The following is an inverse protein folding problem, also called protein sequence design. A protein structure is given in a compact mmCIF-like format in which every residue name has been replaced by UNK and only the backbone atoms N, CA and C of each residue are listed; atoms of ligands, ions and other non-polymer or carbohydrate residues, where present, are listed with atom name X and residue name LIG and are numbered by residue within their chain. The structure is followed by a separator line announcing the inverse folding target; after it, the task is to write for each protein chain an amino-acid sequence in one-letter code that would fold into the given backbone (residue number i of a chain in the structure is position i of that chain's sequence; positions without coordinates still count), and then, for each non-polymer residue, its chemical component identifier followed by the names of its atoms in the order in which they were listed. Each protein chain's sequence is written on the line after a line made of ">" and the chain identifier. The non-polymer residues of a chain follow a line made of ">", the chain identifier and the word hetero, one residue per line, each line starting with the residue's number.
data_IF_844992413238
#
_entry.id   IF_844992413238
#
_cell.length_a   1.000
_cell.length_b   1.000
_cell.length_c   1.000
_cell.angle_alpha   90.00
_cell.angle_beta   90.00
_cell.angle_gamma   90.00
#
_symmetry.space_group_name_H-M   'P 1'
#
loop_
_entity.id
_entity.type
_entity.pdbx_description
1 polymer ?
#
# COMPACT_ATOMS: atom_id res chain seq x y z
N UNK A 1 51.74 -23.62 -2.81
CA UNK A 1 53.47 -23.21 -2.64
C UNK A 1 53.97 -22.39 -1.45
N UNK A 2 54.28 -23.07 -0.50
CA UNK A 2 55.05 -22.29 0.96
C UNK A 2 56.39 -22.52 1.03
N UNK A 3 57.03 -20.82 0.54
CA UNK A 3 58.44 -20.30 0.70
C UNK A 3 58.55 -20.72 1.72
N UNK A 4 59.52 -21.35 2.31
CA UNK A 4 60.30 -21.30 4.01
C UNK A 4 61.31 -20.86 4.28
N UNK A 5 61.91 -20.46 5.02
CA UNK A 5 63.27 -20.09 5.92
C UNK A 5 63.75 -19.09 6.58
N UNK A 6 64.49 -18.34 7.27
CA UNK A 6 65.09 -19.08 8.37
C UNK A 6 65.87 -18.56 9.36
N UNK A 7 66.46 -18.44 10.61
CA UNK A 7 67.16 -18.23 11.19
C UNK A 7 67.66 -16.84 11.89
N UNK A 8 67.61 -16.26 13.32
CA UNK A 8 68.84 -17.01 14.43
C UNK A 8 69.30 -15.80 15.25
N UNK A 9 69.74 -17.01 16.59
CA UNK A 9 71.03 -16.02 17.47
C UNK A 9 70.17 -15.40 18.32
N UNK A 10 70.38 -16.22 19.69
CA UNK A 10 71.24 -16.90 20.74
C UNK A 10 71.92 -14.92 21.34
N UNK A 11 71.81 -15.55 23.23
CA UNK A 11 73.17 -15.26 24.17
C UNK A 11 71.71 -15.87 25.00
N UNK A 12 72.34 -17.03 26.13
CA UNK A 12 73.37 -17.09 27.12
C UNK A 12 73.80 -15.75 27.77
N UNK A 13 73.65 -16.53 29.16
CA UNK A 13 73.92 -17.35 30.29
C UNK A 13 73.83 -16.68 31.66
N UNK A 14 73.37 -16.97 32.25
CA UNK A 14 73.86 -17.20 34.10
C UNK A 14 73.07 -18.18 35.05
N UNK A 15 73.81 -19.31 34.82
CA UNK A 15 74.08 -19.85 35.67
C UNK A 15 73.89 -19.41 37.80
N UNK A 16 72.69 -19.29 38.45
CA UNK A 16 73.07 -19.50 39.66
C UNK A 16 72.53 -20.57 40.51
N UNK A 17 72.92 -22.09 41.00
CA UNK A 17 72.80 -22.76 41.66
C UNK A 17 72.15 -22.05 42.91
N UNK A 18 70.99 -22.01 43.40
CA UNK A 18 70.72 -21.72 44.63
C UNK A 18 69.64 -22.54 45.39
N UNK A 19 69.90 -24.21 46.44
CA UNK A 19 68.88 -24.63 46.84
C UNK A 19 68.17 -24.21 47.37
N UNK A 20 66.92 -24.60 47.76
CA UNK A 20 65.79 -23.92 48.21
C UNK A 20 64.18 -24.83 47.86
N UNK A 21 64.26 -25.93 48.73
CA UNK A 21 62.71 -26.66 48.34
C UNK A 21 61.58 -25.29 49.32
N UNK A 22 60.64 -26.10 48.51
CA UNK A 22 59.62 -24.96 49.23
C UNK A 22 58.33 -25.26 48.13
N UNK A 23 58.19 -26.34 47.75
CA UNK A 23 56.48 -26.38 46.94
C UNK A 23 55.71 -25.54 47.60
N UNK A 24 55.15 -24.75 47.22
CA UNK A 24 53.52 -24.09 47.87
C UNK A 24 52.73 -24.69 46.65
N UNK A 25 52.71 -26.04 47.04
CA UNK A 25 51.45 -26.42 46.41
C UNK A 25 49.99 -25.25 46.56
N UNK A 26 49.40 -25.93 45.16
CA UNK A 26 47.66 -24.88 46.02
C UNK A 26 47.16 -25.45 46.80
N UNK A 27 46.03 -24.58 47.58
CA UNK A 27 45.40 -25.18 49.10
C UNK A 27 44.44 -26.21 48.00
N UNK A 28 44.79 -27.47 48.31
CA UNK A 28 43.86 -28.72 47.97
C UNK A 28 42.76 -28.30 49.08
N UNK A 29 41.82 -27.60 48.44
CA UNK A 29 40.31 -27.41 49.36
C UNK A 29 40.07 -29.05 49.36
N UNK A 30 40.17 -29.70 50.42
CA UNK A 30 39.24 -31.60 50.27
C UNK A 30 37.80 -30.99 50.42
N UNK A 31 36.78 -30.96 49.66
CA UNK A 31 35.52 -30.62 49.90
C UNK A 31 35.55 -31.87 50.15
N UNK A 32 34.25 -32.44 51.53
CA UNK A 32 34.00 -33.29 51.74
C UNK A 32 32.91 -33.52 50.70
N UNK A 33 32.40 -35.33 51.18
CA UNK A 33 31.63 -35.58 50.23
C UNK A 33 30.26 -35.45 50.01
N UNK A 34 29.74 -34.22 51.67
CA UNK A 34 28.59 -33.90 51.32
C UNK A 34 28.90 -32.23 50.63
N UNK A 35 29.71 -31.78 50.64
CA UNK A 35 30.11 -30.30 49.40
C UNK A 35 29.99 -30.65 48.22
N UNK A 36 30.54 -31.86 47.90
CA UNK A 36 30.75 -32.27 46.36
C UNK A 36 29.04 -32.68 46.11
N UNK A 37 28.21 -33.10 47.05
CA UNK A 37 26.93 -33.79 46.35
C UNK A 37 26.07 -32.01 46.63
N UNK A 38 26.33 -31.54 47.04
CA UNK A 38 25.44 -30.19 47.42
C UNK A 38 26.05 -29.47 46.22
N UNK A 39 27.28 -29.42 45.67
CA UNK A 39 27.25 -28.60 44.03
C UNK A 39 26.98 -29.59 43.11
N UNK A 40 26.91 -30.54 42.86
CA UNK A 40 26.42 -31.69 42.12
C UNK A 40 24.78 -31.60 42.07
N UNK A 41 24.20 -31.25 43.29
CA UNK A 41 22.43 -30.76 43.31
C UNK A 41 22.26 -29.60 42.85
N UNK A 42 23.53 -28.53 42.74
CA UNK A 42 22.85 -27.37 42.66
C UNK A 42 22.69 -26.85 41.23
N UNK A 43 24.06 -27.73 40.75
CA UNK A 43 24.37 -27.85 39.37
C UNK A 43 23.47 -29.02 38.38
N UNK A 44 22.92 -29.60 39.00
CA UNK A 44 21.62 -30.65 38.54
C UNK A 44 20.72 -29.81 38.03
N UNK A 45 20.38 -28.98 39.18
CA UNK A 45 19.08 -28.26 39.10
C UNK A 45 19.37 -27.08 38.46
N UNK A 46 20.24 -26.49 38.09
CA UNK A 46 20.27 -25.07 36.84
C UNK A 46 20.86 -26.18 35.90
N UNK A 47 21.13 -27.46 35.31
CA UNK A 47 20.73 -27.85 34.32
C UNK A 47 19.53 -28.07 33.74
N UNK A 48 19.06 -28.20 34.59
CA UNK A 48 17.59 -28.80 34.82
C UNK A 48 16.66 -27.46 34.48
N UNK A 49 16.63 -26.24 35.07
CA UNK A 49 16.11 -25.18 34.00
C UNK A 49 16.57 -24.51 33.19
N UNK A 50 17.75 -24.59 32.91
CA UNK A 50 18.34 -24.32 31.30
C UNK A 50 17.73 -24.90 30.33
N UNK A 51 17.54 -26.16 30.73
CA UNK A 51 16.86 -27.66 29.38
C UNK A 51 15.75 -26.58 29.37
N UNK A 52 15.24 -26.32 30.75
CA UNK A 52 13.58 -26.06 30.46
C UNK A 52 13.26 -24.48 29.91
N UNK A 53 14.18 -23.75 29.79
CA UNK A 53 14.22 -22.53 29.48
C UNK A 53 14.64 -22.87 28.04
N UNK A 54 15.34 -23.63 27.43
CA UNK A 54 15.79 -23.97 25.77
C UNK A 54 14.61 -24.23 25.34
N UNK A 55 13.83 -25.59 25.83
CA UNK A 55 12.90 -25.69 25.30
C UNK A 55 11.36 -24.70 25.34
N UNK A 56 11.53 -23.85 26.21
CA UNK A 56 10.67 -22.84 25.46
C UNK A 56 11.08 -21.75 24.85
N UNK A 57 11.98 -21.43 24.70
CA UNK A 57 12.86 -20.58 23.42
C UNK A 57 12.53 -21.32 22.12
N UNK A 58 12.80 -22.82 22.17
CA UNK A 58 12.49 -23.54 20.97
C UNK A 58 10.95 -23.49 20.43
N UNK A 59 9.99 -23.34 21.16
CA UNK A 59 8.56 -23.35 20.84
C UNK A 59 8.30 -22.03 20.64
N UNK A 60 8.72 -20.59 21.03
CA UNK A 60 8.68 -19.41 20.74
C UNK A 60 9.22 -19.16 19.41
N UNK A 61 10.54 -19.81 19.32
CA UNK A 61 10.78 -19.76 17.38
C UNK A 61 9.95 -19.89 16.91
N UNK A 62 9.70 -21.38 17.09
CA UNK A 62 8.70 -21.81 15.88
C UNK A 62 7.27 -21.08 16.12
N UNK A 63 6.74 -20.33 16.80
CA UNK A 63 5.97 -19.72 16.75
C UNK A 63 6.28 -19.16 15.75
N UNK A 64 7.25 -18.14 15.67
CA UNK A 64 7.31 -16.87 15.15
C UNK A 64 7.73 -16.88 14.09
N UNK A 65 8.21 -18.27 13.51
CA UNK A 65 8.58 -18.76 12.29
C UNK A 65 7.18 -18.91 11.15
N UNK A 66 6.36 -20.11 12.34
CA UNK A 66 4.63 -19.91 11.33
C UNK A 66 4.23 -18.24 11.41
N UNK A 67 4.13 -17.31 12.31
CA UNK A 67 3.63 -16.11 12.12
C UNK A 67 4.74 -15.22 10.91
N UNK A 68 5.39 -15.42 10.60
CA UNK A 68 6.41 -14.96 9.60
C UNK A 68 6.33 -15.78 8.33
N UNK A 69 5.71 -16.69 8.49
CA UNK A 69 5.50 -17.70 7.01
C UNK A 69 3.94 -17.03 6.94
N UNK A 70 3.12 -16.93 7.69
CA UNK A 70 1.82 -16.52 7.33
C UNK A 70 2.12 -14.96 7.12
N UNK A 71 2.42 -14.06 7.42
CA UNK A 71 3.07 -13.17 6.89
C UNK A 71 3.38 -12.54 5.37
N UNK A 72 4.50 -13.72 5.48
CA UNK A 72 5.00 -14.15 3.98
C UNK A 72 3.87 -14.15 2.86
N UNK A 73 3.08 -15.02 3.18
CA UNK A 73 1.74 -15.79 2.18
C UNK A 73 0.58 -14.87 2.27
N UNK A 74 0.95 -13.66 3.00
CA UNK A 74 -0.66 -12.53 2.78
C UNK A 74 0.29 -11.06 2.27
N UNK A 75 1.61 -11.39 2.09
CA UNK A 75 2.42 -10.52 1.59
C UNK A 75 2.27 -10.84 -0.08
N UNK A 76 2.57 -11.84 -0.53
CA UNK A 76 2.59 -12.65 -1.52
C UNK A 76 0.99 -12.36 -2.22
N UNK A 77 -0.04 -12.69 -1.84
CA UNK A 77 -1.27 -12.01 -2.25
C UNK A 77 -2.03 -11.07 -2.35
N UNK A 78 -1.52 -9.90 -1.75
CA UNK A 78 -1.43 -8.52 -1.34
C UNK A 78 -0.91 -7.86 -2.64
N UNK A 79 0.65 -8.52 -2.85
CA UNK A 79 1.56 -8.02 -3.77
C UNK A 79 0.77 -8.29 -5.38
N UNK A 80 0.31 -10.07 -5.13
CA UNK A 80 -0.79 -9.96 -6.35
C UNK A 80 -2.09 -9.35 -6.86
N UNK A 81 -2.68 -8.90 -5.79
CA UNK A 81 -3.70 -8.29 -5.90
C UNK A 81 -3.60 -6.81 -6.14
N UNK A 82 -2.29 -5.99 -5.84
CA UNK A 82 -1.89 -4.74 -6.07
C UNK A 82 -1.32 -4.94 -7.53
N UNK A 83 -0.47 -5.58 -8.15
CA UNK A 83 -0.53 -5.91 -9.79
C UNK A 83 -1.47 -5.77 -10.14
N UNK A 84 -2.67 -7.23 -10.26
CA UNK A 84 -4.39 -7.07 -10.73
C UNK A 84 -4.72 -5.50 -10.68
N UNK A 85 -4.70 -4.60 -9.18
CA UNK A 85 -5.47 -3.75 -9.16
C UNK A 85 -4.79 -2.81 -10.66
N UNK A 86 -3.10 -2.90 -10.36
CA UNK A 86 -2.21 -1.66 -11.47
C UNK A 86 -2.92 -1.92 -13.05
N UNK A 87 -2.79 -3.39 -13.35
CA UNK A 87 -3.27 -3.45 -14.51
C UNK A 87 -4.69 -3.09 -14.73
N UNK A 88 -5.55 -3.33 -14.29
CA UNK A 88 -7.15 -2.47 -13.96
C UNK A 88 -6.93 -1.09 -14.37
N UNK A 89 -6.34 -0.62 -13.34
CA UNK A 89 -5.90 1.01 -13.16
C UNK A 89 -5.47 1.15 -14.71
N UNK A 90 -4.65 1.10 -15.40
CA UNK A 90 -4.07 1.10 -16.76
C UNK A 90 -5.51 1.18 -17.65
N UNK A 91 -5.85 -0.03 -17.61
CA UNK A 91 -6.91 -0.42 -18.84
C UNK A 91 -7.84 0.61 -18.91
N UNK A 92 -8.47 0.84 -17.51
CA UNK A 92 -9.42 1.82 -17.38
C UNK A 92 -8.99 3.47 -17.78
N UNK A 93 -7.55 3.94 -17.57
CA UNK A 93 -7.51 4.83 -17.86
C UNK A 93 -7.64 5.02 -19.60
N UNK A 94 -6.73 4.22 -20.30
CA UNK A 94 -6.81 4.31 -21.52
C UNK A 94 -8.21 3.98 -22.04
N UNK A 95 -9.35 3.33 -21.32
CA UNK A 95 -10.63 3.38 -22.01
C UNK A 95 -11.41 4.68 -21.95
N UNK A 96 -11.38 5.21 -20.37
CA UNK A 96 -11.71 6.93 -20.13
C UNK A 96 -11.09 7.77 -21.10
N UNK A 97 -10.11 7.83 -21.09
CA UNK A 97 -9.10 8.48 -22.39
C UNK A 97 -9.69 8.19 -23.62
N UNK A 98 -9.64 7.37 -24.07
CA UNK A 98 -10.48 6.93 -25.47
C UNK A 98 -11.98 7.49 -25.71
N UNK A 99 -12.89 7.55 -24.17
CA UNK A 99 -14.30 7.79 -24.24
C UNK A 99 -14.31 9.50 -24.13
N UNK A 100 -13.26 10.14 -23.79
CA UNK A 100 -13.31 11.81 -23.58
C UNK A 100 -12.93 11.76 -25.04
N UNK A 101 -12.10 11.21 -25.74
CA UNK A 101 -11.69 11.85 -27.50
C UNK A 101 -12.66 11.94 -27.64
N UNK A 102 -13.35 10.47 -27.89
CA UNK A 102 -14.96 10.15 -28.70
C UNK A 102 -15.91 11.40 -28.43
N UNK A 103 -15.90 11.46 -26.90
CA UNK A 103 -16.67 12.98 -26.81
C UNK A 103 -16.45 13.83 -27.63
N UNK A 104 -15.04 14.42 -27.61
CA UNK A 104 -14.49 15.56 -28.07
C UNK A 104 -14.86 15.86 -29.45
N UNK A 105 -14.68 15.25 -29.97
CA UNK A 105 -14.94 14.63 -31.47
C UNK A 105 -16.18 15.20 -31.70
N UNK A 106 -17.12 14.04 -31.68
CA UNK A 106 -18.82 14.02 -31.22
C UNK A 106 -19.60 16.01 -31.12
N UNK A 107 -18.82 16.55 -29.94
CA UNK A 107 -19.47 17.47 -29.90
C UNK A 107 -18.71 18.71 -30.66
N UNK A 108 -17.67 18.59 -31.51
CA UNK A 108 -17.25 18.89 -32.65
C UNK A 108 -18.33 19.15 -33.39
N UNK A 109 -18.92 17.71 -34.15
CA UNK A 109 -19.73 17.46 -35.34
C UNK A 109 -21.53 18.27 -34.69
N UNK A 110 -21.26 18.24 -33.86
CA UNK A 110 -23.06 18.57 -32.95
C UNK A 110 -22.66 20.30 -33.69
N UNK A 111 -21.67 20.74 -32.85
CA UNK A 111 -21.48 22.58 -33.01
C UNK A 111 -21.72 22.65 -34.46
N UNK A 112 -21.43 21.67 -35.56
CA UNK A 112 -21.03 22.28 -36.60
C UNK A 112 -22.66 21.61 -36.89
N UNK A 113 -23.40 20.63 -37.35
CA UNK A 113 -24.57 20.43 -37.18
C UNK A 113 -25.58 21.65 -36.42
N UNK A 114 -25.51 22.57 -35.44
CA UNK A 114 -26.10 23.49 -34.66
C UNK A 114 -25.97 24.54 -35.92
N UNK A 115 -24.92 24.88 -36.05
CA UNK A 115 -24.29 26.27 -37.40
C UNK A 115 -25.05 26.11 -38.40
N UNK A 116 -25.30 24.80 -38.64
CA UNK A 116 -25.61 24.35 -40.14
C UNK A 116 -27.14 24.71 -40.26
N UNK A 117 -27.92 24.24 -39.10
CA UNK A 117 -29.38 24.10 -38.81
C UNK A 117 -29.92 25.83 -38.41
N UNK A 118 -29.22 26.72 -37.79
CA UNK A 118 -29.16 28.24 -37.66
C UNK A 118 -28.88 28.67 -38.76
N UNK A 119 -28.35 28.64 -39.75
CA UNK A 119 -27.94 29.00 -41.12
C UNK A 119 -29.55 28.69 -42.30
N UNK A 120 -29.43 27.68 -41.71
CA UNK A 120 -30.98 26.86 -42.80
C UNK A 120 -32.30 27.60 -42.12
N UNK A 121 -32.69 28.03 -40.50
CA UNK A 121 -33.59 28.61 -40.09
C UNK A 121 -33.73 29.93 -40.32
N UNK A 122 -32.10 30.97 -40.19
CA UNK A 122 -32.24 32.04 -41.04
C UNK A 122 -32.67 31.97 -42.33
N UNK A 123 -32.26 31.30 -43.46
CA UNK A 123 -32.85 30.89 -44.80
C UNK A 123 -34.07 31.17 -45.01
N UNK A 124 -34.59 30.13 -44.48
CA UNK A 124 -36.56 29.65 -43.86
C UNK A 124 -37.06 30.94 -43.46
N UNK A 125 -36.39 31.71 -42.73
CA UNK A 125 -37.21 32.97 -41.92
C UNK A 125 -36.97 34.16 -43.04
N UNK A 126 -36.07 34.25 -43.76
CA UNK A 126 -36.42 34.88 -45.15
C UNK A 126 -37.21 34.60 -46.33
N UNK A 127 -37.60 32.98 -46.75
CA UNK A 127 -38.37 32.49 -47.70
C UNK A 127 -39.61 33.14 -46.76
N UNK A 128 -40.20 32.57 -45.52
CA UNK A 128 -41.50 32.73 -45.12
C UNK A 128 -41.43 34.62 -45.10
N UNK A 129 -40.76 35.37 -44.78
CA UNK A 129 -40.92 36.94 -45.15
C UNK A 129 -41.53 37.14 -46.57
N UNK A 130 -40.29 36.34 -47.28
CA UNK A 130 -40.78 36.83 -49.05
C UNK A 130 -42.28 36.03 -49.54
N UNK A 131 -42.61 34.59 -49.04
CA UNK A 131 -43.87 34.75 -49.22
C UNK A 131 -44.49 34.91 -48.49
N UNK A 132 -44.56 35.47 -47.58
CA UNK A 132 -45.65 37.14 -46.51
C UNK A 132 -45.98 38.26 -47.54
N UNK A 133 -45.20 38.88 -48.43
CA UNK A 133 -44.89 40.15 -49.26
C UNK A 133 -45.01 39.72 -50.43
N UNK A 134 -45.16 38.10 -51.27
CA UNK A 134 -45.63 38.26 -52.32
C UNK A 134 -47.23 38.01 -52.38
N UNK A 135 -47.71 37.20 -50.98
CA UNK A 135 -48.84 37.01 -50.67
C UNK A 135 -49.84 38.34 -50.68
N UNK A 136 -49.32 39.10 -49.93
CA UNK A 136 -50.27 40.59 -49.98
C UNK A 136 -49.79 41.47 -50.85
N UNK A 137 -48.83 41.46 -52.23
CA UNK A 137 -48.46 41.78 -53.65
C UNK A 137 -49.48 41.32 -54.34
N UNK A 138 -49.78 39.77 -54.02
CA UNK A 138 -50.97 39.11 -54.71
C UNK A 138 -52.19 39.45 -54.17
N UNK A 139 -52.89 39.81 -53.44
CA UNK A 139 -54.28 39.96 -52.48
C UNK A 139 -54.54 41.70 -52.93
N UNK A 140 -53.19 42.52 -53.14
CA UNK A 140 -53.55 43.92 -53.66
C UNK A 140 -53.83 43.89 -55.51
N UNK A 141 -52.84 42.45 -55.92
CA UNK A 141 -53.40 42.66 -57.41
C UNK A 141 -54.73 42.32 -57.99
N UNK A 142 -55.19 41.53 -57.48
CA UNK A 142 -56.65 40.39 -57.37
C UNK A 142 -57.51 41.29 -58.17
N UNK A 143 -57.38 42.77 -58.52
CA UNK A 143 -58.18 44.03 -59.89
C UNK A 143 -57.55 43.85 -60.94
N UNK A 144 -56.44 43.40 -61.19
CA UNK A 144 -55.50 43.52 -61.92
C UNK A 144 -54.81 42.66 -63.07
N UNK A 145 -54.67 42.50 -64.47
CA UNK A 145 -54.97 41.25 -65.22
C UNK A 145 -54.12 40.10 -65.04
N UNK A 146 -54.50 39.13 -65.89
CA UNK A 146 -54.51 37.44 -65.26
C UNK A 146 -52.76 36.79 -65.63
N UNK A 147 -51.80 37.66 -66.38
CA UNK A 147 -50.68 37.85 -66.39
C UNK A 147 -49.95 37.49 -65.44
N UNK A 148 -49.88 38.58 -64.74
CA UNK A 148 -49.28 39.47 -63.87
C UNK A 148 -49.73 38.57 -62.07
N UNK A 149 -51.07 38.12 -62.28
CA UNK A 149 -51.40 37.00 -61.26
C UNK A 149 -50.74 35.82 -61.60
N UNK A 150 -50.31 34.91 -62.93
CA UNK A 150 -50.14 33.67 -62.85
C UNK A 150 -48.45 34.09 -62.34
N UNK A 151 -47.97 34.84 -62.91
CA UNK A 151 -46.45 35.20 -62.52
C UNK A 151 -46.23 34.77 -60.82
N UNK A 152 -47.00 35.70 -60.15
CA UNK A 152 -46.53 35.39 -58.71
C UNK A 152 -46.92 33.88 -57.85
N UNK A 153 -48.07 33.43 -58.66
CA UNK A 153 -48.73 32.24 -58.20
C UNK A 153 -47.47 31.03 -58.04
N UNK A 154 -46.34 31.24 -59.91
CA UNK A 154 -45.53 30.59 -59.95
C UNK A 154 -44.17 30.98 -58.75
N UNK A 155 -44.11 32.20 -58.84
CA UNK A 155 -42.88 32.29 -57.49
C UNK A 155 -43.29 31.97 -56.33
N UNK A 156 -44.61 31.97 -55.89
CA UNK A 156 -45.07 31.65 -54.55
C UNK A 156 -45.11 29.60 -54.48
N UNK A 157 -44.56 29.43 -55.70
CA UNK A 157 -44.88 27.70 -55.74
C UNK A 157 -43.46 27.29 -55.55
N UNK A 158 -42.66 28.36 -56.38
CA UNK A 158 -41.13 28.01 -56.07
C UNK A 158 -40.61 27.68 -54.95
N UNK A 159 -40.66 29.28 -54.01
CA UNK A 159 -40.24 29.57 -52.77
C UNK A 159 -41.07 28.34 -51.77
N UNK A 160 -42.07 28.17 -51.68
CA UNK A 160 -42.70 26.61 -51.10
C UNK A 160 -42.06 25.38 -51.06
N UNK A 161 -41.94 25.26 -52.24
CA UNK A 161 -41.17 23.60 -52.43
C UNK A 161 -39.66 23.74 -52.11
N UNK A 162 -38.62 24.94 -51.54
CA UNK A 162 -37.29 25.07 -51.23
C UNK A 162 -37.12 25.19 -50.02
N UNK A 163 -38.14 25.07 -49.30
CA UNK A 163 -38.28 24.73 -47.36
C UNK A 163 -38.43 23.40 -47.35
N UNK A 164 -38.45 22.73 -47.63
CA UNK A 164 -38.32 21.29 -47.04
C UNK A 164 -37.80 20.39 -46.19
N UNK A 165 -36.38 20.63 -46.15
CA UNK A 165 -35.70 19.67 -45.34
C UNK A 165 -35.26 19.98 -43.63
N UNK A 166 -35.57 20.98 -42.85
CA UNK A 166 -34.97 21.62 -41.58
C UNK A 166 -35.46 20.44 -40.28
N UNK A 167 -36.94 19.62 -40.83
CA UNK A 167 -37.34 18.72 -39.02
C UNK A 167 -36.25 17.82 -38.92
N UNK A 168 -36.03 16.87 -40.10
CA UNK A 168 -35.09 16.01 -40.23
C UNK A 168 -33.62 16.35 -39.40
N UNK A 169 -32.85 17.57 -39.90
CA UNK A 169 -31.89 17.94 -39.33
C UNK A 169 -31.84 18.38 -37.92
N UNK A 170 -33.02 19.00 -37.80
CA UNK A 170 -33.63 19.19 -35.80
C UNK A 170 -33.65 18.01 -35.22
N UNK A 171 -33.98 17.04 -35.38
CA UNK A 171 -34.14 15.42 -34.99
C UNK A 171 -32.83 14.83 -34.84
N UNK A 172 -31.91 15.03 -36.21
CA UNK A 172 -29.84 14.60 -36.50
C UNK A 172 -29.71 15.35 -34.86
N UNK A 173 -29.77 16.58 -34.84
CA UNK A 173 -28.82 17.65 -34.05
C UNK A 173 -29.32 16.86 -32.57
N UNK A 174 -30.99 16.92 -31.87
CA UNK A 174 -31.73 16.46 -31.03
C UNK A 174 -30.88 15.14 -30.76
N UNK A 175 -30.63 13.69 -31.65
CA UNK A 175 -30.18 12.66 -31.74
C UNK A 175 -28.74 13.03 -30.88
N UNK A 176 -27.50 13.24 -31.78
CA UNK A 176 -26.46 13.72 -31.35
C UNK A 176 -26.35 14.05 -29.94
N UNK A 177 -26.97 14.95 -29.56
CA UNK A 177 -27.03 15.96 -28.58
C UNK A 177 -27.09 15.02 -26.93
N UNK A 178 -28.03 14.09 -27.73
CA UNK A 178 -28.89 13.07 -26.29
C UNK A 178 -27.36 11.90 -26.25
N UNK A 179 -27.04 11.68 -27.50
CA UNK A 179 -25.69 10.72 -27.89
C UNK A 179 -24.40 11.39 -27.01
N UNK A 180 -24.09 12.35 -26.79
CA UNK A 180 -23.15 13.21 -26.02
C UNK A 180 -23.56 13.13 -24.55
N UNK A 181 -24.83 13.31 -24.33
CA UNK A 181 -25.38 13.42 -22.67
C UNK A 181 -24.47 11.52 -22.23
N UNK A 182 -24.95 10.77 -22.92
CA UNK A 182 -24.72 9.02 -22.93
C UNK A 182 -23.47 8.83 -23.22
N UNK A 183 -22.51 9.29 -23.78
CA UNK A 183 -21.43 9.28 -23.30
C UNK A 183 -20.56 9.96 -22.73
N UNK A 184 -21.06 11.30 -21.86
CA UNK A 184 -20.33 11.74 -20.88
C UNK A 184 -20.88 10.83 -19.46
N UNK A 185 -21.73 9.77 -19.38
CA UNK A 185 -22.04 9.48 -18.49
C UNK A 185 -21.12 7.93 -18.63
N UNK A 186 -20.51 7.83 -19.75
CA UNK A 186 -19.49 7.01 -20.09
C UNK A 186 -18.42 7.04 -18.99
N UNK A 187 -17.99 8.25 -19.30
CA UNK A 187 -16.55 9.18 -18.13
C UNK A 187 -17.07 8.97 -16.78
N UNK A 188 -18.17 9.23 -16.66
CA UNK A 188 -18.37 9.50 -14.96
C UNK A 188 -18.33 7.95 -14.57
N UNK A 189 -19.23 7.14 -14.94
CA UNK A 189 -18.61 5.75 -14.76
C UNK A 189 -16.94 5.32 -14.43
N UNK A 190 -16.40 5.39 -15.55
CA UNK A 190 -15.49 4.83 -15.66
C UNK A 190 -14.66 5.56 -14.88
N UNK A 191 -14.80 7.01 -14.41
CA UNK A 191 -14.09 7.82 -13.60
C UNK A 191 -14.08 7.11 -11.94
N UNK A 192 -15.99 6.81 -11.83
CA UNK A 192 -16.10 5.77 -10.60
C UNK A 192 -15.29 4.60 -10.00
N UNK A 193 -15.09 3.89 -11.67
CA UNK A 193 -14.66 2.41 -11.72
C UNK A 193 -13.09 2.14 -10.84
N UNK A 194 -12.42 3.47 -11.73
CA UNK A 194 -10.96 3.96 -11.78
C UNK A 194 -10.63 4.26 -10.09
N UNK A 195 -11.32 5.11 -9.75
CA UNK A 195 -11.09 5.57 -8.42
C UNK A 195 -11.38 4.24 -7.06
N UNK A 196 -12.21 3.17 -7.87
CA UNK A 196 -12.29 2.17 -6.93
C UNK A 196 -11.28 1.14 -6.82
N UNK A 197 -10.59 1.16 -8.66
CA UNK A 197 -9.35 0.20 -8.15
C UNK A 197 -7.90 0.59 -7.54
N UNK A 198 -7.93 2.18 -7.71
CA UNK A 198 -6.61 3.06 -7.39
C UNK A 198 -7.10 2.61 -5.39
N UNK A 199 -8.87 2.59 -4.77
CA UNK A 199 -8.26 2.41 -3.42
C UNK A 199 -8.56 1.02 -2.85
N UNK A 200 -8.26 0.01 -3.98
CA UNK A 200 -8.20 -1.51 -4.07
C UNK A 200 -6.33 -1.72 -4.12
N UNK A 201 -5.59 -0.82 -5.00
CA UNK A 201 -4.36 -0.68 -5.23
C UNK A 201 -3.75 0.29 -3.35
N UNK A 202 -4.21 0.53 -3.05
CA UNK A 202 -3.63 1.34 -1.77
C UNK A 202 -4.35 0.25 -0.82
N UNK A 203 -5.35 0.01 -0.65
CA UNK A 203 -5.12 -1.35 1.05
C UNK A 203 -4.22 -2.12 0.35
N UNK A 204 -4.29 -2.73 -1.04
CA UNK A 204 -2.94 -3.81 -0.66
C UNK A 204 -1.75 -3.68 -0.85
N UNK A 205 -1.72 -2.65 -1.19
CA UNK A 205 0.28 -1.33 -0.59
C UNK A 205 0.22 -1.99 1.15
N UNK A 206 -0.95 -0.97 1.86
CA UNK A 206 -0.87 -0.96 2.94
C UNK A 206 -0.80 -2.85 3.48
N UNK A 207 -1.83 -3.63 3.19
CA UNK A 207 -1.72 -4.63 3.74
C UNK A 207 -0.02 -5.50 3.31
N UNK A 208 0.60 -5.12 2.14
CA UNK A 208 1.89 -5.38 1.90
C UNK A 208 3.10 -4.53 3.15
N UNK A 209 2.75 -3.77 3.43
CA UNK A 209 3.53 -2.82 4.47
C UNK A 209 3.03 -3.65 5.69
N UNK A 210 1.57 -3.93 5.91
CA UNK A 210 1.59 -3.93 7.11
C UNK A 210 2.08 -5.73 7.58
N UNK A 211 1.91 -6.68 6.91
CA UNK A 211 2.53 -8.01 6.83
C UNK A 211 3.90 -8.24 7.22
N UNK A 212 5.12 -7.23 6.48
CA UNK A 212 6.52 -6.79 6.55
C UNK A 212 6.95 -6.44 7.98
N UNK A 213 6.28 -5.29 7.89
CA UNK A 213 6.95 -4.11 9.11
C UNK A 213 6.69 -4.66 10.91
N UNK A 214 5.92 -5.40 11.52
CA UNK A 214 5.95 -5.73 12.31
C UNK A 214 7.11 -6.56 12.91
N UNK A 215 8.26 -7.07 12.53
CA UNK A 215 8.91 -8.18 13.23
C UNK A 215 10.07 -6.83 13.02
N UNK A 216 10.44 -5.89 11.99
CA UNK A 216 11.21 -4.70 12.22
C UNK A 216 12.14 -4.13 13.36
N UNK A 217 10.98 -3.39 14.67
CA UNK A 217 11.25 -3.65 15.58
C UNK A 217 11.88 -4.27 16.59
N UNK A 218 11.35 -5.58 16.42
CA UNK A 218 12.10 -6.96 17.23
C UNK A 218 12.69 -7.19 16.94
N UNK A 219 13.30 -7.53 15.96
CA UNK A 219 14.58 -7.61 15.18
C UNK A 219 16.00 -6.44 14.83
N UNK A 220 15.36 -5.03 14.84
CA UNK A 220 16.33 -3.91 14.74
C UNK A 220 17.65 -3.97 15.55
N UNK A 221 17.02 -3.90 17.30
CA UNK A 221 18.17 -4.28 18.16
C UNK A 221 18.99 -5.13 17.66
N UNK A 222 18.66 -6.02 17.28
CA UNK A 222 19.83 -7.46 16.96
C UNK A 222 20.44 -7.36 15.56
N UNK A 223 19.92 -6.67 14.45
CA UNK A 223 20.88 -5.82 13.39
C UNK A 223 21.73 -5.04 13.68
N UNK A 224 21.19 -4.14 14.31
CA UNK A 224 22.10 -2.81 14.68
C UNK A 224 23.25 -2.91 15.69
N UNK A 225 23.22 -3.63 16.26
CA UNK A 225 24.24 -4.06 17.22
C UNK A 225 24.89 -5.82 17.35
N UNK A 226 25.42 -6.12 16.17
CA UNK A 226 25.86 -7.71 15.76
C UNK A 226 27.03 -7.94 17.19
N UNK A 227 27.15 -7.21 18.39
CA UNK A 227 28.27 -7.73 19.17
C UNK A 227 28.01 -7.68 20.45
N UNK A 228 27.26 -8.33 20.93
CA UNK A 228 26.37 -8.31 22.07
C UNK A 228 26.76 -7.51 23.59
N UNK A 229 26.66 -6.29 22.89
CA UNK A 229 27.52 -4.84 23.86
C UNK A 229 26.04 -4.98 24.35
N UNK A 230 25.73 -4.23 25.83
CA UNK A 230 24.33 -4.18 26.17
C UNK A 230 24.45 -3.01 25.40
N UNK A 231 23.06 -1.93 25.44
CA UNK A 231 22.69 -1.33 24.88
C UNK A 231 23.15 -0.01 25.77
N UNK A 232 22.77 1.08 25.62
CA UNK A 232 22.60 2.27 26.62
C UNK A 232 21.46 2.40 26.94
N UNK A 233 21.48 3.31 28.48
CA UNK A 233 19.99 3.45 28.97
C UNK A 233 18.91 4.19 27.55
N UNK A 234 19.53 5.21 26.97
CA UNK A 234 18.55 5.77 25.99
C UNK A 234 18.41 5.03 24.86
N UNK A 235 19.45 4.26 24.00
CA UNK A 235 18.62 3.11 23.35
C UNK A 235 17.64 2.08 23.65
N UNK A 236 17.75 1.12 25.21
CA UNK A 236 16.68 0.86 25.68
C UNK A 236 15.45 1.57 25.46
N UNK A 237 15.59 2.66 26.07
CA UNK A 237 13.80 3.33 25.86
C UNK A 237 13.76 3.76 25.12
N UNK A 238 14.23 4.31 23.73
CA UNK A 238 14.01 4.51 22.55
C UNK A 238 13.20 2.97 22.06
N UNK A 239 14.31 1.93 21.96
CA UNK A 239 13.74 0.60 21.30
C UNK A 239 12.37 0.14 21.96
N UNK A 240 12.29 0.46 23.51
CA UNK A 240 10.79 -0.16 24.03
C UNK A 240 9.87 0.30 23.62
N UNK A 241 10.22 1.86 23.39
CA UNK A 241 8.68 2.93 23.03
C UNK A 241 8.51 2.15 21.72
N UNK A 242 9.39 1.84 20.57
CA UNK A 242 9.49 1.80 19.30
C UNK A 242 8.57 0.07 19.06
N UNK A 243 9.08 -0.44 20.02
CA UNK A 243 8.27 -1.86 19.98
C UNK A 243 7.03 -1.92 20.47
N UNK A 244 6.52 -1.03 21.70
CA UNK A 244 5.48 -1.23 22.06
C UNK A 244 4.64 -0.17 20.87
N UNK A 245 5.14 0.96 20.59
CA UNK A 245 4.09 2.00 19.60
C UNK A 245 4.17 0.67 18.17
N UNK A 246 4.76 -0.05 17.82
CA UNK A 246 4.41 -0.97 16.81
C UNK A 246 3.67 -2.13 16.77
N UNK A 247 2.94 -2.00 18.12
CA UNK A 247 2.13 -2.94 18.65
C UNK A 247 2.47 -4.80 18.56
N UNK A 248 4.40 -4.85 18.09
CA UNK A 248 5.42 -5.73 18.01
C UNK A 248 5.08 -6.38 19.67
N UNK A 249 4.94 -5.63 20.36
CA UNK A 249 5.13 -6.22 22.07
C UNK A 249 3.73 -5.42 22.86
N UNK A 250 3.51 -6.46 23.60
CA UNK A 250 1.97 -5.99 24.80
C UNK A 250 2.40 -5.91 25.89
N UNK A 251 2.77 -4.92 26.94
CA UNK A 251 3.08 -4.58 27.83
C UNK A 251 2.24 -5.45 28.91
N UNK A 252 0.83 -5.39 28.58
CA UNK A 252 -0.18 -5.66 29.61
C UNK A 252 -0.35 -7.45 29.63
N UNK A 253 -0.26 -8.12 27.93
CA UNK A 253 -0.13 -9.71 28.21
C UNK A 253 1.08 -9.83 29.06
N UNK A 254 2.30 -9.08 28.43
CA UNK A 254 3.63 -9.33 28.79
C UNK A 254 3.82 -9.53 31.19
N UNK A 255 2.90 -8.55 31.08
CA UNK A 255 2.81 -8.34 32.81
C UNK A 255 2.56 -9.87 33.44
N UNK A 256 1.07 -10.03 32.61
CA UNK A 256 0.08 -11.24 33.41
C UNK A 256 0.43 -12.74 32.93
N UNK A 257 1.42 -12.46 32.12
CA UNK A 257 2.21 -13.61 31.35
C UNK A 257 3.52 -14.34 32.36
N UNK A 258 3.93 -13.08 32.52
CA UNK A 258 5.19 -12.82 33.63
C UNK A 258 5.52 -12.33 34.66
N UNK A 259 4.83 -13.15 35.96
CA UNK A 259 4.53 -11.89 37.12
C UNK A 259 5.58 -11.75 37.98
N UNK A 260 6.79 -12.40 37.57
CA UNK A 260 8.16 -12.08 38.22
C UNK A 260 8.52 -10.67 37.85
N UNK A 261 8.37 -10.50 36.33
CA UNK A 261 8.43 -9.01 35.78
C UNK A 261 7.60 -7.75 36.61
N UNK A 262 6.38 -8.36 36.59
CA UNK A 262 5.24 -7.01 36.89
C UNK A 262 5.82 -7.49 38.64
N UNK A 263 5.65 -8.34 39.40
CA UNK A 263 6.40 -8.21 41.09
C UNK A 263 7.44 -7.26 40.79
N UNK A 264 8.85 -7.44 40.02
CA UNK A 264 9.63 -6.79 40.09
C UNK A 264 9.57 -4.78 39.91
N UNK A 265 8.36 -4.77 39.26
CA UNK A 265 8.11 -3.35 38.84
C UNK A 265 9.08 -3.03 37.77
N UNK A 266 9.73 -3.59 37.30
CA UNK A 266 10.52 -3.40 35.71
C UNK A 266 10.04 -3.00 34.46
N UNK A 267 10.00 -2.19 33.59
CA UNK A 267 9.42 -1.37 32.72
C UNK A 267 9.72 -3.00 31.80
N UNK A 268 8.34 -3.51 31.57
CA UNK A 268 8.55 -4.93 30.61
C UNK A 268 8.77 -5.03 29.02
N UNK A 269 8.96 -3.98 28.55
CA UNK A 269 9.35 -3.58 26.92
C UNK A 269 10.72 -3.59 26.95
N UNK A 270 11.72 -2.98 28.04
CA UNK A 270 12.79 -3.08 28.90
C UNK A 270 13.57 -4.11 28.79
N UNK A 271 12.76 -5.16 30.16
CA UNK A 271 12.98 -6.55 30.28
C UNK A 271 13.06 -7.58 29.37
N UNK A 272 11.71 -7.26 28.10
CA UNK A 272 11.86 -8.33 26.88
C UNK A 272 13.19 -8.35 26.09
N UNK A 273 13.75 -6.51 26.00
CA UNK A 273 14.55 -6.95 25.40
C UNK A 273 15.79 -7.59 25.80
N UNK A 274 16.28 -7.01 27.13
CA UNK A 274 17.51 -7.31 27.96
C UNK A 274 17.51 -8.77 28.10
N UNK A 275 16.27 -9.41 28.65
CA UNK A 275 16.17 -10.54 29.05
C UNK A 275 15.50 -11.71 28.38
N UNK A 276 14.11 -11.10 28.21
CA UNK A 276 13.33 -11.84 27.78
C UNK A 276 13.35 -12.10 26.25
N UNK A 277 13.58 -11.75 25.25
CA UNK A 277 14.21 -12.50 24.48
C UNK A 277 14.92 -13.69 24.61
N UNK A 278 16.59 -13.43 25.35
CA UNK A 278 17.18 -14.29 25.79
C UNK A 278 16.15 -15.67 26.28
N UNK A 279 15.74 -15.30 26.94
CA UNK A 279 14.89 -16.20 28.10
C UNK A 279 14.17 -16.91 27.34
N UNK A 280 13.28 -16.49 25.96
CA UNK A 280 12.30 -17.32 25.32
C UNK A 280 10.92 -16.82 25.18
N UNK A 281 10.83 -15.94 26.53
CA UNK A 281 9.61 -15.02 26.62
C UNK A 281 8.99 -14.55 25.10
N UNK A 282 7.56 -14.50 25.23
CA UNK A 282 6.94 -14.46 24.13
C UNK A 282 6.82 -12.71 24.10
N UNK A 283 6.81 -11.94 23.38
CA UNK A 283 6.40 -10.46 23.31
C UNK A 283 5.32 -10.19 23.65
N UNK A 284 4.36 -10.85 22.83
CA UNK A 284 2.44 -10.94 23.18
C UNK A 284 1.99 -11.99 23.03
N UNK A 285 0.91 -12.37 22.94
CA UNK A 285 0.22 -13.65 22.58
C UNK A 285 0.44 -14.06 21.31
N UNK A 286 1.12 -14.92 20.37
CA UNK A 286 1.53 -15.25 19.31
C UNK A 286 0.08 -16.33 19.10
N UNK A 287 -0.72 -16.47 19.20
CA UNK A 287 -1.88 -17.09 19.16
C UNK A 287 -2.58 -15.90 18.52
N UNK A 288 -2.77 -14.74 18.68
CA UNK A 288 -3.69 -14.01 18.38
C UNK A 288 -2.71 -13.25 17.23
N UNK A 289 -3.29 -12.68 15.99
CA UNK A 289 -2.42 -12.69 14.80
C UNK A 289 -2.09 -11.15 14.95
N UNK A 290 -0.81 -10.39 14.84
CA UNK A 290 -0.21 -8.97 15.13
C UNK A 290 -1.74 -8.28 13.97
N UNK A 291 -1.82 -7.15 14.94
CA UNK A 291 -2.77 -5.96 14.38
C UNK A 291 -2.02 -5.00 14.92
N UNK A 292 -1.17 -3.90 13.42
CA UNK A 292 -0.82 -2.94 13.92
C UNK A 292 -1.51 -2.39 15.01
N UNK A 293 -1.48 -0.95 15.16
CA UNK A 293 -1.99 0.45 16.04
C UNK A 293 -3.02 0.64 15.28
N UNK A 294 -4.70 0.80 15.37
CA UNK A 294 -5.35 2.00 14.66
C UNK A 294 -4.65 3.27 14.73
N UNK A 295 -4.37 3.59 13.85
CA UNK A 295 -4.13 5.86 13.40
C UNK A 295 -5.53 6.30 13.60
N UNK A 296 -5.12 6.87 15.05
CA UNK A 296 -5.72 8.15 15.34
C UNK A 296 -5.97 9.13 14.62
#
# INVERSE_FOLDING_TARGET
>A
MPKTSTTKTVAASRRRSATGSGGSTPPRVSATKAEVVEILLETQKKLLEAETALGTRTRTISALEDELAAARAEADRAETDAYAAQVEIRILEGARDAAHARLAEARTEVLELTRVLARMQEHRDQDAARIAELSDRLTKAEGSGNSHLEMLQQELATARAKAGNLPDLEQTVARQTQQLATQAQEIVELSRLLSEAEARADDSDRAVHAAGTWLAPLLGPLLSHPSGAPFSEEEYTEYAARIVASGAFDPDWYNMTNPDVAESGSDPARHFLQYGLAEGRAPRDLRVPHQPPEAE
#
